data_IF_686162522437
#
_entry.id   IF_686162522437
#
_cell.length_a   1.000
_cell.length_b   1.000
_cell.length_c   1.000
_cell.angle_alpha   90.00
_cell.angle_beta   90.00
_cell.angle_gamma   90.00
#
_symmetry.space_group_name_H-M   'P 1'
#
loop_
_entity.id
_entity.type
_entity.pdbx_description
1 polymer ?
#
# COMPACT_ATOMS: atom_id res chain seq x y z
N UNK A 1 -5.77 27.03 22.60
CA UNK A 1 -6.03 26.70 21.18
C UNK A 1 -5.75 24.90 20.85
N UNK A 2 -6.70 24.55 19.69
CA UNK A 2 -6.79 22.92 20.12
C UNK A 2 -6.04 22.51 18.43
N UNK A 3 -5.38 21.78 18.21
CA UNK A 3 -5.05 20.69 17.43
C UNK A 3 -5.90 19.40 17.11
N UNK A 4 -6.49 19.32 16.26
CA UNK A 4 -7.43 18.37 15.91
C UNK A 4 -6.14 17.58 14.62
N UNK A 5 -6.22 16.16 15.26
CA UNK A 5 -5.96 15.18 14.12
C UNK A 5 -7.21 15.20 12.90
N UNK A 6 -7.09 14.55 12.02
CA UNK A 6 -7.86 14.58 10.75
C UNK A 6 -9.27 13.59 11.24
N UNK A 7 -10.79 15.13 10.62
CA UNK A 7 -11.56 14.51 11.64
C UNK A 7 -12.71 13.76 10.13
N UNK A 8 -11.95 13.72 9.31
CA UNK A 8 -12.63 13.18 7.75
C UNK A 8 -12.61 11.82 8.03
N UNK A 9 -13.62 11.01 6.83
CA UNK A 9 -13.85 9.34 7.42
C UNK A 9 -12.47 8.70 7.34
N UNK A 10 -12.13 8.01 7.82
CA UNK A 10 -11.35 7.08 8.59
C UNK A 10 -11.91 5.31 7.99
N UNK A 11 -10.45 5.11 7.13
CA UNK A 11 -9.86 3.82 6.63
C UNK A 11 -9.86 2.65 7.02
N UNK A 12 -9.77 1.53 6.98
CA UNK A 12 -10.05 0.43 7.41
C UNK A 12 -8.69 -0.12 8.12
N UNK A 13 -7.40 0.20 8.26
CA UNK A 13 -7.13 0.61 9.82
C UNK A 13 -7.46 1.62 11.21
N UNK A 14 -8.56 2.41 10.53
CA UNK A 14 -8.49 3.04 11.77
C UNK A 14 -8.02 4.13 12.19
N UNK A 15 -6.50 4.37 11.16
CA UNK A 15 -5.81 5.57 12.06
C UNK A 15 -6.25 6.60 11.38
N UNK A 16 -6.28 7.96 12.45
CA UNK A 16 -6.47 9.02 12.04
C UNK A 16 -5.70 9.74 10.19
N UNK A 17 -4.67 9.34 10.21
CA UNK A 17 -4.21 9.97 9.06
C UNK A 17 -4.12 9.01 7.54
N UNK A 18 -5.13 7.63 8.30
CA UNK A 18 -5.52 6.99 7.03
C UNK A 18 -7.02 7.40 6.34
N UNK A 19 -7.04 8.10 5.75
CA UNK A 19 -8.61 8.81 5.35
C UNK A 19 -9.11 8.07 3.83
N UNK A 20 -10.45 7.76 4.27
CA UNK A 20 -11.29 6.52 3.15
C UNK A 20 -11.71 7.74 2.44
N UNK A 21 -12.69 8.89 2.89
CA UNK A 21 -13.02 10.07 1.86
C UNK A 21 -12.35 11.35 2.55
N UNK A 22 -11.54 11.86 2.03
CA UNK A 22 -11.27 13.55 2.36
C UNK A 22 -12.39 14.59 2.83
N UNK A 23 -13.95 14.27 1.84
CA UNK A 23 -14.50 15.46 1.71
C UNK A 23 -15.59 14.70 2.57
N UNK A 24 -15.70 13.98 3.36
CA UNK A 24 -16.55 14.00 4.33
C UNK A 24 -16.38 13.52 5.54
N UNK A 25 -16.93 13.86 6.79
CA UNK A 25 -16.67 14.14 7.79
C UNK A 25 -16.84 13.07 8.61
N UNK A 26 -15.82 12.46 9.24
CA UNK A 26 -15.71 10.75 10.19
C UNK A 26 -17.30 10.50 10.35
N UNK A 27 -18.15 9.59 9.95
CA UNK A 27 -19.38 8.82 10.85
C UNK A 27 -19.36 8.51 11.80
N UNK A 28 -18.43 8.39 12.33
CA UNK A 28 -18.13 7.61 13.92
C UNK A 28 -18.62 8.93 14.75
N UNK A 29 -18.59 10.32 14.16
CA UNK A 29 -18.63 11.21 15.46
C UNK A 29 -20.19 11.60 15.94
N UNK A 30 -21.14 10.23 15.01
CA UNK A 30 -22.55 10.67 14.80
C UNK A 30 -23.02 9.48 15.79
N UNK A 31 -24.12 9.38 16.09
CA UNK A 31 -25.13 8.86 16.87
C UNK A 31 -26.27 8.07 16.80
N UNK A 32 -26.83 6.83 16.88
CA UNK A 32 -28.30 6.65 16.97
C UNK A 32 -29.23 8.31 16.68
N UNK A 33 -29.81 8.47 16.19
CA UNK A 33 -30.77 9.72 16.45
C UNK A 33 -30.28 11.46 16.31
N UNK A 34 -28.69 11.26 15.80
CA UNK A 34 -28.30 12.24 15.38
C UNK A 34 -26.69 12.68 14.48
N UNK A 35 -27.06 12.72 13.28
CA UNK A 35 -26.15 13.14 12.17
C UNK A 35 -24.91 14.23 12.51
N UNK A 36 -23.78 14.28 12.68
CA UNK A 36 -23.14 15.57 12.34
C UNK A 36 -22.67 15.52 11.08
N UNK A 37 -22.17 16.79 10.63
CA UNK A 37 -21.79 17.03 9.17
C UNK A 37 -21.08 18.17 9.49
N UNK A 38 -20.05 18.85 8.46
CA UNK A 38 -18.81 19.84 8.35
C UNK A 38 -19.83 21.08 8.65
N UNK A 39 -20.64 21.19 8.60
CA UNK A 39 -21.69 22.62 9.24
C UNK A 39 -21.70 22.51 10.95
N UNK A 40 -22.11 21.43 11.40
CA UNK A 40 -21.78 20.99 13.24
C UNK A 40 -20.33 21.24 13.43
N UNK A 41 -19.39 21.09 12.71
CA UNK A 41 -17.86 20.89 13.12
C UNK A 41 -17.45 22.78 12.78
N UNK A 42 -18.33 23.70 11.65
CA UNK A 42 -18.34 24.40 12.08
C UNK A 42 -18.92 25.53 12.87
N UNK A 43 -19.93 25.08 13.50
CA UNK A 43 -20.64 25.91 14.44
C UNK A 43 -19.88 25.71 15.94
N UNK A 44 -18.99 24.77 15.80
CA UNK A 44 -18.39 24.14 16.88
C UNK A 44 -16.92 24.66 17.11
N UNK A 45 -16.50 24.99 15.88
CA UNK A 45 -15.11 25.42 15.80
C UNK A 45 -15.30 27.49 15.98
N UNK A 46 -16.85 27.72 14.82
CA UNK A 46 -17.03 28.76 15.42
C UNK A 46 -17.12 29.09 17.41
N UNK A 47 -17.67 28.46 17.67
CA UNK A 47 -18.24 28.49 19.37
C UNK A 47 -17.03 28.65 20.19
N UNK A 48 -15.75 27.79 19.95
CA UNK A 48 -14.53 27.60 20.61
C UNK A 48 -14.15 28.89 20.24
N UNK A 49 -14.00 29.58 19.50
CA UNK A 49 -13.48 30.83 18.59
C UNK A 49 -14.33 32.14 19.50
N UNK A 50 -15.39 32.07 19.67
CA UNK A 50 -16.00 33.27 20.15
C UNK A 50 -16.08 33.53 21.35
N UNK A 51 -16.90 32.00 22.54
CA UNK A 51 -16.88 31.90 23.31
C UNK A 51 -15.91 31.64 24.09
N UNK A 52 -14.77 31.11 23.86
CA UNK A 52 -13.93 30.17 24.76
C UNK A 52 -12.41 31.08 23.93
N UNK A 53 -12.28 31.59 23.55
CA UNK A 53 -11.07 32.44 23.05
C UNK A 53 -10.40 31.43 22.49
N UNK A 54 -10.73 30.45 21.78
CA UNK A 54 -9.87 29.36 21.03
C UNK A 54 -9.41 29.17 20.23
N UNK A 55 -8.73 29.04 19.26
CA UNK A 55 -8.12 28.73 18.14
C UNK A 55 -7.91 27.56 17.81
N UNK A 56 -8.62 27.04 16.73
CA UNK A 56 -8.44 25.59 15.94
C UNK A 56 -7.13 25.66 14.79
N UNK A 57 -6.78 24.81 15.05
CA UNK A 57 -6.31 23.69 13.56
C UNK A 57 -6.37 22.41 13.33
N UNK A 58 -6.30 22.01 12.38
CA UNK A 58 -6.50 20.60 11.83
C UNK A 58 -4.84 19.83 10.93
N UNK A 59 -5.10 18.48 10.75
CA UNK A 59 -3.53 18.30 10.34
C UNK A 59 -4.24 17.79 8.78
N UNK A 60 -3.42 17.91 7.73
CA UNK A 60 -4.51 18.29 5.98
C UNK A 60 -2.71 16.62 6.03
N UNK A 61 -3.52 15.91 5.24
CA UNK A 61 -2.69 14.57 4.61
C UNK A 61 -3.06 14.87 3.11
N UNK A 62 -1.72 15.20 2.45
CA UNK A 62 -1.38 15.32 0.75
C UNK A 62 -0.72 14.12 0.70
N UNK A 63 0.31 13.13 1.36
CA UNK A 63 0.76 12.17 0.79
C UNK A 63 0.35 10.94 0.12
N UNK A 64 -0.48 10.34 1.09
CA UNK A 64 -1.42 9.20 0.99
C UNK A 64 -2.70 9.17 1.19
N UNK A 65 -3.82 8.22 0.89
CA UNK A 65 -5.05 8.13 1.08
C UNK A 65 -5.28 6.82 1.80
N UNK A 66 -5.97 6.20 2.51
CA UNK A 66 -6.26 4.74 3.02
C UNK A 66 -6.30 3.25 1.81
N UNK A 67 -6.21 2.32 1.87
CA UNK A 67 -6.12 1.68 0.84
C UNK A 67 -7.35 1.17 0.05
N UNK A 68 -8.62 1.41 1.50
CA UNK A 68 -9.91 1.50 1.07
C UNK A 68 -10.67 2.51 0.16
N UNK A 69 -10.12 3.39 0.12
CA UNK A 69 -10.53 4.67 -0.48
C UNK A 69 -11.24 4.18 -1.77
N UNK A 70 -12.72 4.61 -1.96
CA UNK A 70 -13.76 4.25 -3.44
C UNK A 70 -13.25 4.17 -4.24
N UNK A 71 -12.60 5.75 -4.62
CA UNK A 71 -12.43 6.51 -5.69
C UNK A 71 -11.15 5.99 -6.31
N UNK A 72 -10.45 5.55 -5.84
CA UNK A 72 -9.49 5.07 -6.29
C UNK A 72 -9.54 3.73 -7.53
N UNK A 73 -10.72 3.12 -7.35
CA UNK A 73 -10.96 2.03 -8.43
C UNK A 73 -11.59 3.03 -9.97
N UNK A 74 -11.93 3.86 -9.66
CA UNK A 74 -12.67 5.28 -10.50
C UNK A 74 -10.95 5.73 -11.38
N UNK A 75 -9.94 6.13 -10.29
CA UNK A 75 -9.14 6.93 -10.60
C UNK A 75 -7.86 6.45 -10.23
N UNK A 76 -7.54 5.09 -10.51
CA UNK A 76 -6.21 4.07 -10.56
C UNK A 76 -4.67 4.96 -10.51
N UNK A 77 -5.08 6.04 -11.70
CA UNK A 77 -3.76 7.27 -12.37
C UNK A 77 -3.31 7.75 -11.09
N UNK A 78 -4.12 8.15 -9.91
CA UNK A 78 -3.80 8.86 -9.01
C UNK A 78 -2.35 8.41 -8.21
N UNK A 79 -2.62 6.79 -7.92
CA UNK A 79 -1.55 6.37 -7.27
C UNK A 79 -0.47 5.65 -8.22
N UNK A 80 0.81 5.04 -7.48
CA UNK A 80 2.16 4.41 -8.20
C UNK A 80 1.73 3.17 -9.05
N UNK A 81 1.42 2.73 -10.03
CA UNK A 81 1.21 1.87 -10.88
C UNK A 81 1.83 1.27 -11.82
N UNK A 82 1.98 0.12 -12.40
CA UNK A 82 2.57 -0.73 -13.23
C UNK A 82 2.59 0.10 -15.20
N UNK A 83 1.40 1.07 -14.81
CA UNK A 83 1.49 1.69 -16.25
C UNK A 83 2.02 3.25 -16.40
N UNK A 84 1.35 3.64 -15.02
CA UNK A 84 2.30 4.96 -14.87
C UNK A 84 3.93 5.57 -14.60
N UNK A 85 4.06 4.12 -13.44
CA UNK A 85 5.33 4.04 -13.06
C UNK A 85 6.02 2.66 -13.32
N UNK A 86 5.89 2.23 -14.47
CA UNK A 86 6.85 0.84 -14.88
C UNK A 86 8.39 0.29 -14.64
N UNK A 87 9.02 1.44 -13.89
CA UNK A 87 10.14 1.35 -13.06
C UNK A 87 9.92 0.62 -11.82
N UNK A 88 8.68 0.30 -11.03
CA UNK A 88 8.29 -0.02 -9.98
C UNK A 88 7.78 -1.76 -10.44
N UNK A 89 7.95 -2.05 -12.12
CA UNK A 89 7.36 -3.66 -12.03
C UNK A 89 8.40 -4.47 -11.35
N UNK A 90 9.69 -4.48 -11.19
CA UNK A 90 10.23 -5.16 -10.72
C UNK A 90 10.37 -5.63 -9.06
N UNK A 91 9.42 -4.69 -7.81
CA UNK A 91 9.70 -4.24 -6.56
C UNK A 91 8.14 -5.26 -6.53
N UNK A 92 7.46 -4.51 -7.92
CA UNK A 92 5.57 -5.19 -7.52
C UNK A 92 6.09 -6.85 -7.85
N UNK A 93 7.27 -7.63 -8.84
CA UNK A 93 7.13 -8.93 -8.69
C UNK A 93 7.69 -9.45 -7.56
N UNK A 94 8.60 -9.26 -7.18
CA UNK A 94 9.22 -9.37 -5.59
C UNK A 94 8.39 -9.53 -4.51
N UNK A 95 7.26 -8.64 -4.39
CA UNK A 95 6.31 -8.14 -3.10
C UNK A 95 5.04 -9.74 -3.38
N UNK A 96 4.79 -9.52 -4.74
CA UNK A 96 3.93 -10.37 -4.99
C UNK A 96 4.33 -11.96 -4.30
N UNK A 97 5.56 -11.89 -5.10
CA UNK A 97 6.47 -13.54 -4.60
C UNK A 97 6.53 -13.73 -2.95
N UNK A 98 7.12 -13.08 -2.26
CA UNK A 98 7.11 -12.67 -0.81
C UNK A 98 5.52 -12.94 -0.06
N UNK A 99 4.50 -12.55 -0.99
CA UNK A 99 3.37 -12.53 -0.38
C UNK A 99 2.23 -13.48 -0.29
N UNK A 100 2.63 -14.56 -1.80
CA UNK A 100 2.55 -15.78 -2.08
C UNK A 100 3.35 -16.87 -1.51
N UNK A 101 4.29 -16.52 -1.02
CA UNK A 101 5.62 -17.55 0.06
C UNK A 101 4.73 -17.24 1.17
N UNK A 102 4.43 -16.12 1.99
CA UNK A 102 3.51 -16.16 3.03
C UNK A 102 2.15 -16.15 3.03
N UNK A 103 1.40 -16.37 1.86
CA UNK A 103 0.50 -17.12 2.22
C UNK A 103 0.34 -18.82 2.15
N UNK A 104 1.26 -19.24 1.47
CA UNK A 104 1.71 -20.80 1.31
C UNK A 104 2.15 -21.42 3.33
N UNK A 105 3.22 -20.09 3.49
CA UNK A 105 3.60 -20.69 4.96
C UNK A 105 2.23 -20.50 5.46
N UNK A 106 1.65 -19.59 5.80
CA UNK A 106 0.47 -19.69 6.67
C UNK A 106 -0.52 -20.70 6.50
N UNK A 107 -0.76 -21.02 5.06
CA UNK A 107 -1.82 -22.86 5.02
C UNK A 107 -0.66 -24.04 5.66
N UNK A 108 0.25 -23.96 6.27
CA UNK A 108 1.35 -25.04 6.52
C UNK A 108 2.08 -26.00 5.52
N UNK A 109 1.62 -25.37 3.67
CA UNK A 109 2.69 -25.86 3.03
C UNK A 109 4.12 -26.57 3.00
N UNK A 110 4.60 -25.32 4.27
CA UNK A 110 6.27 -25.82 4.16
C UNK A 110 6.58 -26.40 5.44
N UNK A 111 5.55 -26.90 6.18
CA UNK A 111 5.71 -27.53 7.30
C UNK A 111 6.59 -28.62 7.63
N UNK A 112 6.30 -29.45 6.75
CA UNK A 112 6.95 -30.36 5.99
C UNK A 112 8.83 -30.55 6.35
N UNK A 113 9.04 -29.25 6.31
CA UNK A 113 10.24 -28.37 5.66
C UNK A 113 10.87 -27.59 7.09
N UNK A 114 10.20 -27.75 8.05
CA UNK A 114 10.33 -27.29 9.39
C UNK A 114 10.06 -25.86 9.24
N UNK A 115 9.41 -25.26 8.72
CA UNK A 115 8.61 -24.11 8.71
C UNK A 115 7.13 -23.73 8.60
N UNK A 116 6.74 -23.81 9.89
CA UNK A 116 5.18 -23.70 10.09
C UNK A 116 4.57 -22.56 10.19
N UNK A 117 3.23 -22.64 10.26
CA UNK A 117 2.59 -21.10 9.99
C UNK A 117 3.15 -19.70 11.45
N UNK A 118 2.67 -20.66 12.51
CA UNK A 118 3.76 -19.81 13.41
C UNK A 118 5.41 -19.81 13.84
N UNK A 119 6.14 -18.91 13.39
CA UNK A 119 7.58 -18.82 13.97
C UNK A 119 7.66 -18.88 15.04
N UNK A 120 8.61 -19.16 15.75
CA UNK A 120 9.07 -19.25 16.83
C UNK A 120 10.68 -19.37 17.49
N UNK A 121 11.75 -19.74 16.40
CA UNK A 121 12.83 -19.80 16.36
C UNK A 121 13.68 -18.85 15.37
N UNK A 122 14.58 -18.98 15.49
CA UNK A 122 16.03 -18.62 14.26
C UNK A 122 15.90 -19.70 13.47
N UNK A 123 16.17 -21.12 13.26
CA UNK A 123 15.96 -21.65 12.41
C UNK A 123 14.70 -22.20 11.67
N UNK A 124 13.69 -21.99 12.14
CA UNK A 124 12.14 -21.56 11.41
C UNK A 124 12.73 -20.44 10.62
N UNK A 125 13.38 -19.01 11.06
CA UNK A 125 13.72 -17.97 10.54
C UNK A 125 14.97 -18.20 9.50
N UNK A 126 15.90 -18.70 9.46
CA UNK A 126 16.81 -19.23 8.51
C UNK A 126 16.35 -19.96 7.35
N UNK A 127 15.13 -21.05 7.70
CA UNK A 127 14.57 -22.05 6.53
C UNK A 127 14.16 -20.72 5.75
N UNK A 128 13.10 -19.53 6.28
CA UNK A 128 12.78 -18.85 5.03
C UNK A 128 13.35 -18.03 4.34
N UNK A 129 14.27 -17.70 5.02
CA UNK A 129 15.86 -16.85 4.13
C UNK A 129 16.42 -17.87 3.32
N UNK A 130 16.90 -19.07 3.41
CA UNK A 130 16.88 -20.03 2.39
C UNK A 130 16.02 -20.51 1.48
N UNK A 131 14.64 -19.91 1.45
CA UNK A 131 13.34 -20.35 0.69
C UNK A 131 13.43 -19.67 -0.43
N UNK A 132 13.68 -17.84 0.61
CA UNK A 132 13.62 -16.80 -0.48
C UNK A 132 14.54 -16.56 -0.95
N UNK A 133 16.20 -17.21 -1.03
CA UNK A 133 17.16 -16.70 -1.50
C UNK A 133 17.52 -18.09 -2.68
N UNK A 134 16.94 -19.05 -2.38
CA UNK A 134 17.49 -20.35 -3.27
C UNK A 134 16.01 -20.67 -4.32
N UNK A 135 15.31 -20.46 -3.69
CA UNK A 135 13.80 -20.80 -4.54
C UNK A 135 13.13 -19.55 -5.20
N UNK A 136 13.00 -18.35 -4.60
CA UNK A 136 11.73 -16.89 -5.03
C UNK A 136 13.07 -16.40 -5.91
N UNK A 137 14.27 -15.55 -5.70
CA UNK A 137 14.89 -14.93 -6.26
C UNK A 137 15.70 -15.31 -7.59
N UNK A 138 15.99 -16.90 -7.87
CA UNK A 138 16.96 -17.33 -8.57
C UNK A 138 15.14 -17.50 -10.05
N UNK A 139 14.10 -17.44 -9.11
CA UNK A 139 12.58 -17.45 -10.24
C UNK A 139 11.98 -16.66 -10.72
N UNK A 140 12.53 -15.66 -9.85
CA UNK A 140 11.87 -13.99 -10.23
C UNK A 140 13.15 -13.40 -11.54
N UNK A 141 14.18 -14.03 -12.07
CA UNK A 141 14.94 -13.91 -12.45
C UNK A 141 15.06 -11.66 -12.48
N UNK A 142 15.21 -11.17 -11.46
CA UNK A 142 14.63 -9.73 -11.45
C UNK A 142 16.10 -9.27 -12.05
N UNK A 143 17.48 -9.80 -12.45
CA UNK A 143 18.59 -9.31 -13.04
C UNK A 143 18.45 -9.05 -14.46
N UNK A 144 17.21 -9.79 -14.97
CA UNK A 144 16.84 -9.29 -15.81
C UNK A 144 16.04 -8.46 -17.01
N UNK A 145 15.90 -7.55 -15.80
CA UNK A 145 15.19 -6.03 -15.66
C UNK A 145 16.63 -5.17 -16.42
N UNK A 146 17.70 -5.44 -15.83
CA UNK A 146 18.89 -4.65 -15.82
C UNK A 146 20.27 -5.22 -17.04
N UNK A 147 19.31 -6.20 -17.81
CA UNK A 147 20.46 -6.35 -18.50
C UNK A 147 19.78 -7.21 -20.00
N UNK A 148 20.58 -7.29 -21.23
CA UNK A 148 19.89 -7.49 -22.50
C UNK A 148 20.30 -8.85 -22.48
N UNK A 149 19.18 -9.51 -22.75
CA UNK A 149 19.48 -10.76 -23.74
C UNK A 149 20.04 -11.05 -24.85
N UNK A 150 21.64 -11.14 -24.81
CA UNK A 150 22.41 -11.36 -25.74
C UNK A 150 22.07 -12.19 -27.07
N UNK A 151 21.75 -13.06 -26.50
CA UNK A 151 21.60 -14.02 -28.05
C UNK A 151 20.07 -13.42 -29.04
N UNK A 152 18.96 -13.00 -28.55
CA UNK A 152 17.63 -12.64 -28.98
C UNK A 152 18.39 -11.06 -29.66
N UNK A 153 19.50 -10.23 -28.96
CA UNK A 153 20.07 -9.04 -30.09
C UNK A 153 20.72 -9.18 -31.07
N UNK A 154 21.55 -10.39 -30.78
CA UNK A 154 22.64 -10.57 -31.15
C UNK A 154 22.04 -11.32 -32.65
N UNK A 155 20.83 -11.97 -32.95
CA UNK A 155 19.88 -12.34 -33.50
C UNK A 155 18.86 -11.67 -35.11
N UNK A 156 18.65 -10.88 -33.75
CA UNK A 156 17.91 -9.21 -34.28
C UNK A 156 18.65 -8.64 -35.13
N UNK A 157 19.92 -8.43 -34.54
CA UNK A 157 20.65 -7.72 -35.52
C UNK A 157 21.11 -8.83 -36.79
N UNK A 158 21.46 -9.35 -36.80
CA UNK A 158 21.52 -10.84 -38.12
C UNK A 158 20.48 -10.61 -39.14
N UNK A 159 19.31 -10.45 -38.28
CA UNK A 159 18.08 -10.67 -39.17
C UNK A 159 18.00 -9.27 -39.90
N UNK A 160 18.76 -8.15 -39.20
CA UNK A 160 18.32 -6.69 -39.88
C UNK A 160 19.20 -6.47 -40.45
N UNK A 161 20.22 -7.25 -40.69
CA UNK A 161 21.40 -7.01 -41.47
C UNK A 161 21.35 -7.46 -42.92
N UNK A 162 20.82 -9.16 -43.05
CA UNK A 162 19.98 -9.83 -44.29
C UNK A 162 18.63 -9.26 -44.55
N UNK A 163 18.27 -8.31 -44.22
CA UNK A 163 16.57 -7.99 -44.77
C UNK A 163 16.95 -6.27 -45.14
N UNK A 164 17.96 -5.07 -44.93
CA UNK A 164 18.96 -4.41 -45.62
C UNK A 164 19.48 -4.65 -47.14
#
# INVERSE_FOLDING_TARGET
>A
MVHFTPLQTLGKSRSCYSLANQLELNPDFSRPGKKYTWNDVGKLVHKMRTEWDMLCITDVVYNHTATNSKWIHDHPECGYNLVNSPHLKPAWLLDRALWHLTCKVAAGKYATRGLPALIQNDQQLNTIRGIIWEEIYPKLKLWEFYQIDLAKAVEQFRTLLASG
#
